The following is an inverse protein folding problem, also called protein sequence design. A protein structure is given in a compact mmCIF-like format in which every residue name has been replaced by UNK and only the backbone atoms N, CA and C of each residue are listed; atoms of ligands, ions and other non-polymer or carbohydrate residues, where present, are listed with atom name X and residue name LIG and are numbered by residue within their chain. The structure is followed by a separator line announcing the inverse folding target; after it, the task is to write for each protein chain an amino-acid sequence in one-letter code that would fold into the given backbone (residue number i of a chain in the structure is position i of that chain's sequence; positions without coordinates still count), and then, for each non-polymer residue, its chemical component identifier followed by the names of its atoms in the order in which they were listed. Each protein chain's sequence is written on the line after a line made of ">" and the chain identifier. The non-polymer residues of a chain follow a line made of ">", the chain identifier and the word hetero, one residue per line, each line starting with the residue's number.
data_IF_171787789903
#
_entry.id   IF_171787789903
#
_cell.length_a   1.000
_cell.length_b   1.000
_cell.length_c   1.000
_cell.angle_alpha   90.00
_cell.angle_beta   90.00
_cell.angle_gamma   90.00
#
_symmetry.space_group_name_H-M   'P 1'
#
loop_
_entity.id
_entity.type
_entity.pdbx_description
1 polymer ?
#
# COMPACT_ATOMS: atom_id res chain seq x y z
N UNK A 1 -29.51 16.76 4.07
CA UNK A 1 -28.23 15.52 4.29
C UNK A 1 -28.43 14.42 4.18
N UNK A 2 -27.85 13.67 3.19
CA UNK A 2 -27.91 12.43 2.17
C UNK A 2 -27.89 11.51 3.32
N UNK A 3 -28.94 10.75 3.79
CA UNK A 3 -28.69 9.79 4.70
C UNK A 3 -27.96 8.31 4.12
N UNK A 4 -26.89 7.87 4.41
CA UNK A 4 -25.39 7.28 3.61
C UNK A 4 -25.86 6.17 4.49
N UNK A 5 -27.02 5.27 3.98
CA UNK A 5 -26.97 3.84 4.37
C UNK A 5 -25.82 3.47 4.85
N UNK A 6 -25.18 3.16 5.82
CA UNK A 6 -23.78 2.92 6.81
C UNK A 6 -23.73 1.14 6.48
N UNK A 7 -22.55 1.00 5.67
CA UNK A 7 -22.76 -0.96 5.75
C UNK A 7 -22.29 -0.70 7.46
N UNK A 8 -22.90 -2.35 7.65
CA UNK A 8 -22.63 -3.01 9.15
C UNK A 8 -21.18 -3.05 9.74
N UNK A 9 -20.16 -2.58 9.13
CA UNK A 9 -18.60 -2.80 9.45
C UNK A 9 -17.73 -2.08 10.17
N UNK A 10 -18.23 -1.48 11.57
CA UNK A 10 -18.07 -0.30 12.33
C UNK A 10 -16.42 -0.70 12.44
N UNK A 11 -15.06 -1.08 12.52
CA UNK A 11 -14.44 -1.29 12.67
C UNK A 11 -13.40 -0.54 12.22
N UNK A 12 -12.11 -0.21 12.76
CA UNK A 12 -11.06 0.52 12.34
C UNK A 12 -9.46 -0.08 12.66
N UNK A 13 -8.75 0.67 11.88
CA UNK A 13 -7.63 -0.50 12.07
C UNK A 13 -6.47 0.73 13.36
N UNK A 14 -5.96 -0.24 14.11
CA UNK A 14 -5.65 -0.04 15.35
C UNK A 14 -4.32 0.55 14.85
N UNK A 15 -3.65 1.51 14.98
CA UNK A 15 -2.62 1.50 14.85
C UNK A 15 -2.05 1.94 16.48
N UNK A 16 -0.92 1.42 16.80
CA UNK A 16 -0.30 1.01 18.16
C UNK A 16 0.71 2.43 18.37
N UNK A 17 1.18 2.75 17.31
CA UNK A 17 2.17 4.06 17.30
C UNK A 17 1.26 5.30 17.41
N UNK A 18 0.04 5.64 17.05
CA UNK A 18 -0.49 6.54 16.89
C UNK A 18 -1.14 6.82 18.28
N UNK A 19 -1.76 5.63 18.21
CA UNK A 19 -2.03 5.59 20.03
C UNK A 19 -1.64 6.19 21.27
N UNK A 20 0.28 5.54 21.08
CA UNK A 20 0.73 5.68 21.95
C UNK A 20 1.19 6.89 21.86
N UNK A 21 1.14 7.57 21.03
CA UNK A 21 1.67 9.19 20.50
C UNK A 21 0.89 9.82 21.08
N UNK A 22 -0.48 9.48 21.19
CA UNK A 22 -1.75 10.27 21.51
C UNK A 22 -1.87 10.03 23.37
N UNK A 23 -1.64 8.81 23.62
CA UNK A 23 -1.67 8.31 24.95
C UNK A 23 -0.74 8.86 26.47
N UNK A 24 0.61 8.24 25.97
CA UNK A 24 1.76 8.84 26.80
C UNK A 24 1.98 10.07 27.70
N UNK A 25 1.63 10.93 27.22
CA UNK A 25 1.18 12.24 27.72
C UNK A 25 0.11 12.63 29.01
N UNK A 26 -0.98 11.53 28.48
CA UNK A 26 -2.50 11.67 29.62
C UNK A 26 -2.00 11.14 30.64
N UNK A 27 -2.71 11.65 31.18
CA UNK A 27 -3.15 11.03 33.02
C UNK A 27 -4.14 9.62 32.58
N UNK A 28 -3.80 9.03 33.39
CA UNK A 28 -4.69 7.86 33.76
C UNK A 28 -6.30 7.70 33.36
N UNK A 29 -7.03 9.43 33.87
CA UNK A 29 -8.52 9.34 33.79
C UNK A 29 -8.66 10.01 32.46
N UNK A 30 -7.57 10.59 31.83
CA UNK A 30 -7.81 11.14 30.65
C UNK A 30 -7.64 9.99 29.30
N UNK A 31 -6.91 9.06 29.73
CA UNK A 31 -6.53 8.13 29.29
C UNK A 31 -7.49 7.15 28.90
N UNK A 32 -8.13 6.93 29.80
CA UNK A 32 -9.99 6.13 29.98
C UNK A 32 -10.87 6.30 28.84
N UNK A 33 -10.82 8.27 29.16
CA UNK A 33 -11.64 8.78 28.47
C UNK A 33 -11.48 8.83 26.74
N UNK A 34 -10.47 9.22 26.70
CA UNK A 34 -9.93 8.82 25.31
C UNK A 34 -10.11 7.54 24.54
N UNK A 35 -10.05 6.28 25.10
CA UNK A 35 -10.61 4.74 24.82
C UNK A 35 -11.88 4.62 25.09
N UNK A 36 -12.69 5.91 25.34
CA UNK A 36 -14.06 5.63 25.46
C UNK A 36 -14.43 6.34 24.23
N UNK A 37 -14.14 7.58 23.85
CA UNK A 37 -14.04 8.25 22.56
C UNK A 37 -14.01 7.41 21.22
N UNK A 38 -12.79 6.91 21.09
CA UNK A 38 -12.12 6.06 20.39
C UNK A 38 -13.15 4.95 19.76
N UNK A 39 -13.89 4.12 20.70
CA UNK A 39 -14.48 3.25 21.42
C UNK A 39 -15.86 3.59 20.06
N UNK A 40 -16.26 4.87 20.52
CA UNK A 40 -17.29 5.67 20.58
C UNK A 40 -17.11 5.82 18.69
N UNK A 41 -15.90 6.07 18.16
CA UNK A 41 -16.00 6.34 16.52
C UNK A 41 -16.54 5.56 16.00
N UNK A 42 -16.36 4.20 16.40
CA UNK A 42 -16.77 3.30 16.04
C UNK A 42 -18.14 3.47 15.35
N UNK A 43 -19.35 3.41 15.79
CA UNK A 43 -20.15 3.72 15.58
C UNK A 43 -20.52 5.54 15.44
N UNK A 44 -20.02 6.62 15.78
CA UNK A 44 -20.06 8.05 15.56
C UNK A 44 -18.80 8.35 15.04
N UNK A 45 -18.37 8.63 13.58
CA UNK A 45 -16.77 9.17 13.58
C UNK A 45 -17.08 10.66 14.33
N UNK A 46 -17.53 11.12 14.34
CA UNK A 46 -17.25 12.38 15.37
C UNK A 46 -18.98 12.06 16.19
N UNK A 47 -18.16 12.76 17.70
CA UNK A 47 -18.83 12.77 18.84
C UNK A 47 -19.32 14.37 19.02
N UNK A 48 -20.60 14.45 19.77
CA UNK A 48 -21.08 15.69 19.43
C UNK A 48 -20.67 16.16 20.87
N UNK A 49 -20.53 17.54 20.94
CA UNK A 49 -20.60 18.39 22.57
C UNK A 49 -21.02 17.81 23.80
N UNK A 50 -22.07 17.24 23.31
CA UNK A 50 -23.06 15.96 24.93
C UNK A 50 -22.35 15.08 25.12
N UNK A 51 -22.23 14.46 23.85
CA UNK A 51 -20.85 13.02 24.34
C UNK A 51 -19.94 13.17 24.87
N UNK A 52 -19.33 14.44 24.74
CA UNK A 52 -17.77 14.69 25.16
C UNK A 52 -17.84 15.14 26.40
N UNK A 53 -18.93 15.89 26.44
CA UNK A 53 -19.26 16.52 28.43
C UNK A 53 -19.41 15.19 29.12
N UNK A 54 -20.02 14.45 28.75
CA UNK A 54 -20.52 12.86 29.20
C UNK A 54 -19.45 12.10 29.71
N UNK A 55 -18.22 12.14 28.35
CA UNK A 55 -17.65 11.49 28.57
C UNK A 55 -16.44 11.82 29.49
N UNK A 56 -16.14 13.48 29.45
CA UNK A 56 -15.23 13.84 30.57
C UNK A 56 -15.73 14.57 31.54
N UNK A 57 -16.84 14.12 32.12
CA UNK A 57 -17.86 14.49 33.27
C UNK A 57 -17.01 14.21 34.61
N UNK A 58 -16.47 13.15 34.62
CA UNK A 58 -15.34 13.22 36.02
C UNK A 58 -14.13 13.47 35.95
N UNK A 59 -13.60 14.00 35.04
CA UNK A 59 -12.74 14.34 35.10
C UNK A 59 -12.08 16.30 35.42
N UNK A 60 -10.83 16.65 35.55
CA UNK A 60 -10.60 17.42 36.34
C UNK A 60 -10.26 18.87 34.94
N UNK A 61 -10.35 20.39 35.37
CA UNK A 61 -10.22 21.21 33.81
C UNK A 61 -8.66 20.91 33.33
N UNK A 62 -7.57 20.44 34.30
CA UNK A 62 -6.69 20.09 33.73
C UNK A 62 -6.01 18.67 33.04
N UNK A 63 -7.26 17.87 33.07
CA UNK A 63 -7.37 16.35 32.47
C UNK A 63 -8.24 16.65 31.31
N UNK A 64 -9.25 17.08 31.42
CA UNK A 64 -9.62 17.63 29.94
C UNK A 64 -8.78 18.46 29.06
N UNK A 65 -7.95 19.40 29.83
CA UNK A 65 -7.18 20.59 28.73
C UNK A 65 -6.36 18.96 27.78
N UNK A 66 -5.69 18.30 29.01
CA UNK A 66 -4.36 17.21 28.32
C UNK A 66 -5.75 16.40 27.01
N UNK A 67 -6.86 15.81 27.19
CA UNK A 67 -7.42 14.97 26.31
C UNK A 67 -8.09 16.31 24.98
N UNK A 68 -8.09 17.43 25.09
CA UNK A 68 -8.04 18.23 24.42
C UNK A 68 -6.96 18.85 23.16
N UNK A 69 -5.93 18.92 24.04
CA UNK A 69 -4.70 18.70 23.09
C UNK A 69 -4.96 17.69 21.48
N UNK A 70 -5.59 16.34 22.00
CA UNK A 70 -5.23 15.21 20.85
C UNK A 70 -6.93 14.92 20.24
N UNK A 71 -8.07 15.28 20.67
CA UNK A 71 -9.34 15.85 20.28
C UNK A 71 -9.32 17.16 19.51
N UNK A 72 -9.58 16.82 17.93
CA UNK A 72 -9.48 18.30 17.41
C UNK A 72 -11.22 18.58 17.27
N UNK A 73 -11.20 19.79 17.53
CA UNK A 73 -12.84 20.61 16.77
C UNK A 73 -13.14 20.52 16.11
N UNK A 74 -14.02 19.84 14.83
CA UNK A 74 -14.15 20.14 13.47
C UNK A 74 -15.86 20.59 13.31
N UNK A 75 -16.53 20.70 12.38
CA UNK A 75 -17.71 21.23 12.06
C UNK A 75 -18.93 19.90 12.19
N UNK A 76 -19.70 19.98 13.08
CA UNK A 76 -20.25 18.79 13.62
C UNK A 76 -20.17 17.92 14.75
N UNK A 77 -18.57 18.58 15.34
CA UNK A 77 -18.10 17.76 17.26
C UNK A 77 -17.01 18.06 16.75
N UNK A 78 -16.46 16.75 17.59
CA UNK A 78 -15.13 16.33 18.16
C UNK A 78 -14.73 14.91 17.48
N UNK A 79 -13.59 15.20 17.19
CA UNK A 79 -13.01 13.36 16.74
C UNK A 79 -11.72 13.76 16.74
N UNK A 80 -11.07 12.34 16.63
CA UNK A 80 -9.61 11.64 16.78
C UNK A 80 -9.10 11.58 15.73
N UNK A 81 -8.23 12.52 15.26
CA UNK A 81 -7.81 12.12 13.92
C UNK A 81 -7.52 11.60 13.16
N UNK A 82 -6.22 10.44 13.56
CA UNK A 82 -6.06 9.33 13.04
C UNK A 82 -7.13 7.86 12.93
N UNK A 83 -8.40 8.10 13.81
CA UNK A 83 -9.12 7.33 14.05
C UNK A 83 -10.45 7.76 12.95
N UNK A 84 -10.60 8.72 12.91
CA UNK A 84 -11.50 9.26 12.02
C UNK A 84 -10.88 9.17 10.59
N UNK A 85 -10.10 9.03 10.07
CA UNK A 85 -9.03 8.53 8.83
C UNK A 85 -9.03 7.46 8.63
N UNK A 86 -8.68 6.73 9.66
CA UNK A 86 -8.86 5.39 9.16
C UNK A 86 -10.28 4.48 9.18
N UNK A 87 -11.54 5.06 9.68
CA UNK A 87 -13.14 4.78 9.17
C UNK A 87 -13.09 5.72 8.00
N UNK A 88 -13.10 6.61 7.65
CA UNK A 88 -13.56 7.23 6.61
C UNK A 88 -12.63 6.56 5.26
N UNK A 89 -11.43 6.07 5.43
CA UNK A 89 -10.60 5.17 4.45
C UNK A 89 -11.52 3.42 3.97
N UNK A 90 -12.16 3.30 5.30
CA UNK A 90 -12.89 1.79 5.25
C UNK A 90 -13.98 2.28 4.84
N UNK A 91 -14.82 3.12 4.86
CA UNK A 91 -15.97 3.93 4.20
C UNK A 91 -15.32 3.53 3.11
N UNK A 92 -14.73 4.51 2.42
CA UNK A 92 -14.49 4.68 1.02
C UNK A 92 -13.96 3.16 0.35
N UNK A 93 -13.21 2.27 0.83
CA UNK A 93 -12.96 1.08 -0.04
C UNK A 93 -14.15 0.12 -0.47
N UNK A 94 -15.25 0.28 1.41
CA UNK A 94 -16.18 -0.64 1.27
C UNK A 94 -17.32 -0.38 -0.06
N UNK A 95 -17.39 1.16 0.15
CA UNK A 95 -17.88 1.51 -1.33
C UNK A 95 -17.03 1.52 -2.79
N UNK A 96 -16.09 1.75 -2.50
CA UNK A 96 -15.05 1.26 -3.99
C UNK A 96 -15.50 -0.33 -4.26
N UNK A 97 -15.15 -1.35 -3.41
CA UNK A 97 -16.11 -2.80 -3.93
C UNK A 97 -17.05 -3.29 -3.72
N UNK A 98 -18.23 -2.40 -3.28
CA UNK A 98 -19.50 -2.57 -3.42
C UNK A 98 -20.16 -1.99 -5.06
N UNK A 99 -19.30 -0.93 -5.23
CA UNK A 99 -19.09 -0.21 -7.08
C UNK A 99 -19.19 -1.28 -7.87
N UNK A 100 -17.91 -2.16 -7.68
CA UNK A 100 -17.12 -3.33 -8.29
C UNK A 100 -17.59 -4.20 -8.43
N UNK A 101 -18.25 -4.87 -7.43
CA UNK A 101 -19.25 -6.06 -7.43
C UNK A 101 -20.67 -5.69 -8.07
N UNK A 102 -21.21 -4.32 -8.16
CA UNK A 102 -22.48 -4.29 -8.76
C UNK A 102 -22.15 -4.71 -10.38
N UNK A 103 -23.13 -5.86 -10.84
CA UNK A 103 -23.28 -6.17 -12.33
C UNK A 103 -22.09 -7.50 -12.78
N UNK A 104 -21.53 -7.44 -11.42
CA UNK A 104 -20.33 -8.97 -11.79
C UNK A 104 -21.00 -10.04 -11.23
N UNK A 105 -20.90 -11.34 -12.20
CA UNK A 105 -21.19 -12.44 -11.81
C UNK A 105 -20.61 -13.62 -10.69
N UNK A 106 -21.29 -14.02 -9.78
CA UNK A 106 -20.42 -14.06 -8.61
C UNK A 106 -19.47 -15.09 -8.43
N UNK A 107 -18.91 -15.94 -10.19
CA UNK A 107 -18.04 -16.41 -10.37
C UNK A 107 -16.46 -15.56 -10.76
N UNK A 108 -16.34 -14.26 -11.06
CA UNK A 108 -16.00 -13.16 -11.16
C UNK A 108 -15.66 -12.28 -10.13
N UNK A 109 -16.45 -12.40 -8.67
CA UNK A 109 -15.90 -12.02 -7.26
C UNK A 109 -14.71 -12.83 -6.88
N UNK A 110 -13.59 -11.96 -7.01
CA UNK A 110 -12.39 -12.67 -5.91
C UNK A 110 -12.76 -12.10 -4.84
N UNK A 111 -13.25 -13.46 -3.76
CA UNK A 111 -13.31 -13.29 -2.19
C UNK A 111 -12.19 -13.15 -1.65
N UNK A 112 -10.91 -12.64 -2.10
CA UNK A 112 -10.03 -12.42 -1.35
C UNK A 112 -9.27 -11.26 -1.18
N UNK A 113 -9.40 -11.15 0.09
CA UNK A 113 -9.13 -9.27 0.54
C UNK A 113 -7.81 -10.28 1.43
N UNK A 114 -6.83 -9.21 1.54
CA UNK A 114 -5.53 -9.52 2.63
C UNK A 114 -5.94 -8.43 3.37
N UNK A 115 -6.21 -8.69 4.59
CA UNK A 115 -7.01 -7.74 5.37
C UNK A 115 -5.73 -7.22 6.54
N UNK A 116 -5.63 -5.67 6.42
CA UNK A 116 -4.96 -4.84 7.30
C UNK A 116 -3.58 -4.64 6.86
N UNK A 117 -2.99 -4.44 5.78
CA UNK A 117 -1.67 -4.09 6.12
C UNK A 117 -2.40 -2.39 5.38
N UNK A 118 -1.89 -1.53 5.88
CA UNK A 118 -2.20 -0.37 4.66
C UNK A 118 -0.98 0.04 3.72
N UNK A 119 -1.60 -0.33 2.58
CA UNK A 119 -1.67 0.19 1.38
C UNK A 119 -1.69 1.68 1.31
N UNK A 120 -0.51 2.57 1.71
CA UNK A 120 -0.36 4.01 0.79
C UNK A 120 0.56 3.37 -0.17
N UNK A 121 0.31 2.77 -1.00
CA UNK A 121 1.01 2.39 -1.84
C UNK A 121 1.01 2.81 -3.39
N UNK A 122 0.56 4.20 -3.44
CA UNK A 122 1.15 4.60 -4.14
C UNK A 122 1.61 6.45 -4.20
N UNK A 123 1.63 6.57 -2.96
CA UNK A 123 3.02 7.65 -2.46
C UNK A 123 3.95 7.52 -1.63
N UNK A 124 4.07 6.16 -1.44
CA UNK A 124 5.83 5.48 -1.11
C UNK A 124 6.49 4.85 -2.32
N UNK A 125 5.89 4.66 -3.22
CA UNK A 125 6.73 3.90 -4.40
C UNK A 125 7.50 5.50 -5.33
N UNK A 126 6.44 6.37 -5.34
CA UNK A 126 7.22 7.78 -5.73
C UNK A 126 8.12 8.75 -5.02
N UNK A 127 7.84 8.51 -3.73
CA UNK A 127 9.25 8.57 -2.70
C UNK A 127 10.38 7.92 -3.08
N UNK A 128 10.02 6.59 -3.01
CA UNK A 128 11.27 5.92 -3.05
C UNK A 128 11.58 5.99 -4.55
N UNK A 129 11.26 5.90 -5.42
CA UNK A 129 11.58 6.19 -6.76
C UNK A 129 12.48 7.59 -7.10
N UNK A 130 11.90 8.56 -6.83
CA UNK A 130 13.03 9.93 -6.33
C UNK A 130 13.67 9.81 -5.94
N UNK A 131 14.10 8.88 -4.39
CA UNK A 131 15.41 9.36 -3.50
C UNK A 131 15.95 8.24 -4.34
N UNK A 132 15.77 7.03 -4.99
CA UNK A 132 17.10 5.97 -5.40
C UNK A 132 17.27 6.97 -6.72
N UNK A 133 16.66 8.06 -7.42
CA UNK A 133 17.12 8.95 -8.44
C UNK A 133 18.09 9.59 -8.04
N UNK A 134 17.51 10.67 -7.18
CA UNK A 134 18.27 11.55 -6.66
C UNK A 134 19.60 11.33 -6.36
N UNK A 135 19.53 10.28 -5.44
CA UNK A 135 20.30 9.92 -4.47
C UNK A 135 21.65 9.07 -5.19
N UNK A 136 21.43 8.55 -6.63
CA UNK A 136 22.33 8.18 -7.48
C UNK A 136 22.95 8.61 -9.08
N UNK A 137 22.30 10.26 -9.12
CA UNK A 137 22.03 10.76 -9.58
C UNK A 137 22.09 10.04 -11.07
N UNK A 138 20.63 9.09 -11.44
CA UNK A 138 20.14 8.53 -12.39
C UNK A 138 19.48 9.52 -12.96
N UNK A 139 19.57 9.53 -14.73
CA UNK A 139 18.92 10.22 -15.54
C UNK A 139 18.06 8.90 -16.01
N UNK A 140 16.96 9.19 -15.60
CA UNK A 140 15.49 8.43 -16.52
C UNK A 140 15.16 9.06 -17.87
N UNK A 141 14.96 8.39 -19.28
CA UNK A 141 14.43 8.57 -20.19
C UNK A 141 13.24 8.93 -19.82
N UNK A 142 12.45 9.66 -21.18
CA UNK A 142 11.23 9.96 -20.76
C UNK A 142 10.06 8.84 -20.65
N UNK A 143 9.27 8.76 -20.00
CA UNK A 143 8.30 7.28 -19.88
C UNK A 143 8.75 6.52 -18.91
N UNK A 144 9.93 6.97 -18.34
CA UNK A 144 10.65 5.25 -17.86
C UNK A 144 10.14 5.20 -16.61
N UNK A 145 10.19 6.60 -15.75
CA UNK A 145 8.99 6.76 -14.29
C UNK A 145 8.08 6.28 -14.16
N UNK A 146 6.85 6.33 -15.61
CA UNK A 146 5.72 5.85 -15.41
C UNK A 146 5.88 3.94 -15.36
N UNK A 147 6.88 3.64 -16.57
CA UNK A 147 7.04 1.95 -16.45
C UNK A 147 7.49 1.22 -15.30
N UNK A 148 8.94 2.15 -14.68
CA UNK A 148 9.06 1.76 -13.60
C UNK A 148 7.96 1.42 -12.28
N UNK A 149 7.36 2.81 -11.93
CA UNK A 149 6.21 2.87 -11.04
C UNK A 149 5.00 1.79 -11.20
N UNK A 150 4.61 1.47 -12.34
CA UNK A 150 3.85 0.06 -12.96
C UNK A 150 3.99 -0.84 -12.43
N UNK A 151 6.05 -1.36 -12.68
CA UNK A 151 5.95 -2.87 -12.34
C UNK A 151 6.51 -2.84 -10.89
N UNK A 152 6.56 -1.97 -10.11
CA UNK A 152 6.89 -1.94 -8.66
C UNK A 152 5.17 -1.87 -7.76
N UNK A 153 4.36 -1.48 -8.45
CA UNK A 153 2.89 -1.66 -8.18
C UNK A 153 2.44 -3.23 -8.44
N UNK A 154 3.35 -3.54 -9.41
CA UNK A 154 2.98 -5.40 -9.81
C UNK A 154 3.48 -5.84 -8.97
N UNK A 155 4.47 -5.54 -8.30
CA UNK A 155 5.45 -6.23 -7.27
C UNK A 155 4.71 -6.09 -5.80
N UNK A 156 4.10 -5.38 -5.96
CA UNK A 156 3.60 -5.06 -4.38
C UNK A 156 2.45 -6.07 -4.49
N UNK A 157 1.57 -5.54 -5.63
CA UNK A 157 0.28 -6.84 -5.70
C UNK A 157 0.78 -8.37 -5.19
N UNK A 158 2.19 -8.80 -5.91
CA UNK A 158 2.62 -9.96 -5.04
C UNK A 158 3.69 -9.90 -3.59
N UNK A 159 2.99 -9.01 -3.36
CA UNK A 159 3.60 -9.10 -2.19
C UNK A 159 5.24 -9.09 -1.80
N UNK A 160 5.89 -7.90 -3.03
CA UNK A 160 7.46 -8.27 -2.82
C UNK A 160 7.54 -6.84 -3.04
N UNK A 161 8.43 -6.34 -2.50
CA UNK A 161 9.03 -4.88 -2.21
C UNK A 161 10.59 -4.66 -2.51
N UNK A 162 11.02 -3.47 -3.26
CA UNK A 162 12.35 -3.63 -3.56
C UNK A 162 13.06 -2.44 -2.40
N UNK A 163 13.83 -3.23 -1.79
CA UNK A 163 14.94 -1.83 -1.03
C UNK A 163 15.47 -0.77 -2.04
N UNK A 164 16.21 0.05 -1.97
CA UNK A 164 16.67 1.03 -2.47
C UNK A 164 17.63 0.68 -3.72
N UNK A 165 18.71 -0.70 -3.09
CA UNK A 165 19.98 -0.89 -3.59
C UNK A 165 19.35 -2.27 -4.94
N UNK A 166 18.75 -2.66 -4.33
CA UNK A 166 17.29 -3.59 -5.09
C UNK A 166 17.08 -2.75 -6.55
N UNK A 167 16.26 -1.64 -6.09
CA UNK A 167 15.60 -0.91 -7.18
C UNK A 167 16.54 0.02 -8.35
N UNK A 168 17.91 0.31 -7.61
CA UNK A 168 18.85 1.01 -8.19
C UNK A 168 19.27 -0.12 -8.98
N UNK A 169 19.51 -1.56 -9.03
CA UNK A 169 19.99 -2.20 -9.69
C UNK A 169 19.20 -2.64 -11.09
N UNK A 170 17.87 -2.45 -10.51
CA UNK A 170 17.14 -2.61 -11.57
C UNK A 170 16.87 -1.64 -12.67
N UNK A 171 16.51 -0.97 -12.14
CA UNK A 171 16.47 0.66 -13.18
C UNK A 171 17.68 0.93 -14.29
N UNK A 172 19.29 0.43 -13.51
CA UNK A 172 20.17 0.77 -14.39
C UNK A 172 20.31 0.11 -15.44
N UNK A 173 19.46 -1.94 -15.13
CA UNK A 173 19.61 -2.64 -15.74
C UNK A 173 18.32 -2.60 -17.01
N UNK A 174 16.95 -1.73 -16.60
CA UNK A 174 15.90 -1.81 -17.79
C UNK A 174 16.03 -0.78 -18.52
N UNK A 175 17.10 0.32 -17.89
CA UNK A 175 17.58 1.69 -18.93
C UNK A 175 18.43 0.75 -19.93
N UNK A 176 19.43 0.39 -19.25
CA UNK A 176 20.61 -0.24 -20.23
C UNK A 176 20.02 -1.43 -21.36
N UNK A 177 19.36 -2.23 -20.93
CA UNK A 177 18.90 -3.01 -21.92
C UNK A 177 17.83 -2.46 -23.19
N UNK A 178 17.04 -1.59 -22.50
CA UNK A 178 16.24 -0.93 -23.12
C UNK A 178 16.56 -0.06 -24.39
N UNK A 179 17.87 0.48 -24.00
CA UNK A 179 18.33 1.56 -24.48
C UNK A 179 18.01 2.97 -24.70
N UNK A 180 16.99 3.23 -23.24
CA UNK A 180 16.21 4.07 -23.36
C UNK A 180 15.07 4.26 -23.87
N UNK A 181 14.57 3.33 -25.08
CA UNK A 181 13.81 3.10 -25.81
C UNK A 181 12.18 2.93 -25.05
N UNK A 182 11.30 4.01 -25.15
CA UNK A 182 10.20 3.46 -24.10
C UNK A 182 9.77 2.51 -25.00
N UNK A 183 9.51 1.84 -26.27
CA UNK A 183 8.68 1.07 -26.55
C UNK A 183 9.29 -0.31 -26.15
N UNK A 184 10.77 -0.38 -26.28
CA UNK A 184 11.55 -1.61 -25.71
C UNK A 184 11.23 -1.93 -24.45
N UNK A 185 11.56 -0.50 -23.87
CA UNK A 185 10.81 -0.75 -22.41
C UNK A 185 9.66 -1.14 -21.93
N UNK A 186 8.78 -0.92 -22.64
CA UNK A 186 6.96 -1.40 -22.67
C UNK A 186 6.59 -2.98 -22.75
N UNK A 187 7.71 -3.10 -23.92
CA UNK A 187 7.92 -4.97 -24.10
C UNK A 187 8.37 -5.40 -23.23
N UNK A 188 9.33 -5.06 -22.50
CA UNK A 188 10.08 -5.41 -21.39
C UNK A 188 8.89 -6.06 -20.38
N UNK A 189 8.70 -4.63 -19.85
CA UNK A 189 7.67 -4.63 -18.71
C UNK A 189 6.33 -5.59 -18.64
N UNK A 190 5.79 -5.85 -20.18
CA UNK A 190 4.83 -6.36 -20.59
C UNK A 190 5.20 -8.06 -20.31
N UNK A 191 6.43 -8.38 -21.09
CA UNK A 191 6.91 -9.99 -21.12
C UNK A 191 7.33 -10.34 -19.62
N UNK A 192 7.68 -9.28 -18.66
CA UNK A 192 8.16 -9.36 -17.23
C UNK A 192 6.99 -9.74 -16.53
N UNK A 193 6.13 -9.12 -16.81
CA UNK A 193 4.53 -9.51 -15.84
C UNK A 193 4.27 -10.88 -16.63
N UNK A 194 4.10 -10.56 -17.71
CA UNK A 194 2.82 -12.36 -18.06
C UNK A 194 4.25 -13.58 -17.87
N UNK A 195 5.33 -13.56 -17.85
CA UNK A 195 6.15 -14.79 -17.04
C UNK A 195 6.35 -14.31 -15.85
N UNK A 196 6.22 -13.63 -14.84
CA UNK A 196 5.93 -13.69 -13.67
C UNK A 196 6.85 -13.75 -13.11
N UNK A 197 8.20 -12.78 -13.82
CA UNK A 197 9.09 -12.70 -13.20
C UNK A 197 9.73 -12.03 -12.25
N UNK A 198 11.20 -12.10 -11.52
CA UNK A 198 11.65 -11.00 -10.80
C UNK A 198 12.20 -9.99 -10.98
N UNK A 199 12.50 -9.89 -12.01
CA UNK A 199 12.49 -8.70 -12.89
C UNK A 199 12.48 -8.65 -14.02
N UNK A 200 13.11 -7.30 -14.45
CA UNK A 200 12.94 -6.60 -15.87
C UNK A 200 13.96 -7.35 -17.25
N UNK A 201 12.96 -8.52 -18.10
CA UNK A 201 14.01 -8.37 -19.08
C UNK A 201 13.43 -8.54 -20.51
N UNK A 202 13.82 -8.67 -21.39
CA UNK A 202 13.56 -8.74 -22.86
C UNK A 202 14.02 -9.86 -23.27
N UNK A 203 12.41 -10.09 -24.20
CA UNK A 203 11.86 -11.16 -24.68
C UNK A 203 12.73 -11.63 -25.84
N UNK A 204 13.44 -13.25 -25.80
CA UNK A 204 14.54 -13.66 -26.63
C UNK A 204 13.73 -13.92 -27.44
N UNK A 205 14.02 -13.41 -29.08
CA UNK A 205 13.31 -13.97 -30.20
C UNK A 205 14.34 -15.22 -30.04
N UNK A 206 13.09 -16.09 -30.39
CA UNK A 206 13.92 -17.31 -31.15
C UNK A 206 14.23 -17.51 -32.77
N UNK A 207 14.90 -16.87 -33.04
CA UNK A 207 15.38 -16.44 -34.50
C UNK A 207 16.51 -17.90 -34.66
N UNK A 208 15.99 -18.80 -35.28
CA UNK A 208 16.77 -20.52 -35.59
C UNK A 208 18.33 -20.18 -35.47
N UNK A 209 18.08 -21.14 -34.18
CA UNK A 209 19.98 -21.33 -33.91
C UNK A 209 20.13 -22.96 -34.23
N UNK A 210 19.96 -22.88 -36.02
CA UNK A 210 20.17 -24.54 -36.83
C UNK A 210 22.19 -24.77 -36.44
N UNK A 211 22.04 -24.88 -34.69
CA UNK A 211 23.36 -25.31 -34.45
C UNK A 211 23.49 -27.05 -35.04
N UNK A 212 24.55 -27.17 -35.75
CA UNK A 212 24.77 -28.26 -36.23
C UNK A 212 25.15 -29.08 -35.12
N UNK A 213 24.71 -30.49 -34.72
CA UNK A 213 25.21 -31.50 -34.08
C UNK A 213 26.52 -31.97 -34.65
N UNK A 214 27.47 -31.14 -34.15
CA UNK A 214 28.77 -31.75 -34.61
C UNK A 214 29.19 -32.83 -33.26
N UNK A 215 28.67 -33.72 -33.11
CA UNK A 215 28.87 -35.38 -32.38
C UNK A 215 30.14 -35.55 -32.60
N UNK A 216 30.65 -34.87 -31.30
CA UNK A 216 32.09 -35.15 -30.66
C UNK A 216 32.60 -36.77 -30.44
N UNK A 217 33.33 -37.73 -30.83
CA UNK A 217 33.41 -39.06 -31.10
C UNK A 217 34.19 -39.22 -29.62
N UNK A 218 34.23 -39.08 -28.80
CA UNK A 218 35.11 -38.96 -27.52
C UNK A 218 34.12 -39.35 -26.09
N UNK A 219 33.24 -39.75 -25.90
CA UNK A 219 32.33 -39.90 -24.60
C UNK A 219 32.13 -41.58 -24.68
N UNK A 220 32.80 -42.96 -24.73
CA UNK A 220 32.94 -43.97 -24.66
C UNK A 220 33.43 -44.02 -23.46
N UNK A 221 33.15 -44.10 -22.10
CA UNK A 221 33.90 -44.86 -21.13
C UNK A 221 32.27 -45.63 -20.37
N UNK A 222 32.46 -46.59 -20.46
CA UNK A 222 32.69 -48.07 -19.75
C UNK A 222 32.67 -47.39 -18.44
N UNK A 223 31.65 -48.07 -17.31
CA UNK A 223 31.98 -47.92 -16.44
C UNK A 223 30.13 -48.73 -15.54
N UNK A 224 30.67 -50.73 -15.79
CA UNK A 224 30.11 -51.66 -15.16
C UNK A 224 31.44 -52.84 -15.34
N UNK A 225 32.60 -52.59 -14.53
CA UNK A 225 32.94 -53.82 -13.57
C UNK A 225 32.73 -53.98 -11.99
#
# INVERSE_FOLDING_TARGET
>A
MKNITMNKDFAFLFKPGDYLRDTQCLSERAQVAYDRIMCEHMRNICITQQQLNFFTKRLTEDEKAELLMIVDKIDGGYEINWVAESIRERIAYSESRSKNRMGKSKKHMKTYVKHMEGDSDSKGYNELLSKVVSKNNIELPDGFEKLILEWLKYKSEKGQSYKETGLKTLINVFIKTSGGDKKIGREMLDYSMSKNYTGLYKEKNNAGNSGSNKIDPKRTNSYWD
#
